data_IF_555651216315
#
_entry.id   IF_555651216315
#
_cell.length_a   1.000
_cell.length_b   1.000
_cell.length_c   1.000
_cell.angle_alpha   90.00
_cell.angle_beta   90.00
_cell.angle_gamma   90.00
#
_symmetry.space_group_name_H-M   'P 1'
#
loop_
_entity.id
_entity.type
_entity.pdbx_description
1 polymer ?
#
# COMPACT_ATOMS: atom_id res chain seq x y z
N UNK A 1 31.85 5.84 21.54
CA UNK A 1 30.50 6.97 20.95
C UNK A 1 29.63 6.02 20.52
N UNK A 2 28.42 6.40 20.90
CA UNK A 2 27.22 5.64 20.46
C UNK A 2 26.34 5.64 19.49
N UNK A 3 26.26 4.16 18.81
CA UNK A 3 25.77 3.63 17.68
C UNK A 3 24.44 4.25 18.04
N UNK A 4 23.72 5.34 17.95
CA UNK A 4 22.28 5.71 17.38
C UNK A 4 21.84 5.28 16.13
N UNK A 5 20.99 4.13 16.50
CA UNK A 5 20.70 3.16 15.09
C UNK A 5 18.97 3.80 14.88
N UNK A 6 18.73 5.24 15.10
CA UNK A 6 17.54 6.01 15.22
C UNK A 6 17.17 6.00 13.49
N UNK A 7 17.79 5.96 12.38
CA UNK A 7 17.24 6.09 11.78
C UNK A 7 16.78 4.47 10.67
N UNK A 8 16.67 3.30 11.28
CA UNK A 8 16.52 1.81 10.52
C UNK A 8 15.34 1.50 10.49
N UNK A 9 13.97 2.00 11.58
CA UNK A 9 12.89 1.50 11.64
C UNK A 9 12.21 1.81 10.88
N UNK A 10 12.05 3.15 10.39
CA UNK A 10 10.90 3.66 9.58
C UNK A 10 11.02 3.54 8.27
N UNK A 11 12.26 3.06 7.54
CA UNK A 11 12.09 2.55 6.15
C UNK A 11 11.52 0.82 6.66
N UNK A 12 11.63 0.28 7.12
CA UNK A 12 11.68 -0.66 7.59
C UNK A 12 9.97 -1.26 8.03
N UNK A 13 9.31 -0.43 8.73
CA UNK A 13 7.68 -0.31 8.89
C UNK A 13 6.86 0.57 7.50
N UNK A 14 7.99 1.39 6.65
CA UNK A 14 7.50 2.12 5.68
C UNK A 14 6.93 0.71 4.22
N UNK A 15 8.21 -0.46 4.29
CA UNK A 15 8.02 -1.19 3.33
C UNK A 15 6.92 -2.07 3.65
N UNK A 16 6.88 -2.52 4.96
CA UNK A 16 5.53 -3.64 5.55
C UNK A 16 3.94 -2.76 5.38
N UNK A 17 4.45 -1.21 5.57
CA UNK A 17 2.61 -1.10 5.16
C UNK A 17 2.79 -0.53 3.84
N UNK A 18 3.90 -0.47 2.94
CA UNK A 18 3.57 -0.38 1.70
C UNK A 18 2.45 -1.82 0.98
N UNK A 19 3.31 -2.88 1.36
CA UNK A 19 2.64 -4.12 1.32
C UNK A 19 1.42 -4.63 1.65
N UNK A 20 1.10 -4.06 3.70
CA UNK A 20 0.00 -4.26 3.19
C UNK A 20 -1.54 -3.41 2.11
N UNK A 21 -0.75 -2.27 1.88
CA UNK A 21 -1.81 -1.74 1.01
C UNK A 21 -1.82 -2.15 -0.55
N UNK A 22 -0.81 -2.49 -0.59
CA UNK A 22 -0.72 -3.34 -2.09
C UNK A 22 -1.83 -4.49 -2.02
N UNK A 23 -1.39 -5.43 -1.07
CA UNK A 23 -2.26 -6.88 -0.72
C UNK A 23 -3.28 -6.57 -0.66
N UNK A 24 -3.65 -5.66 0.55
CA UNK A 24 -5.21 -5.18 0.74
C UNK A 24 -5.74 -4.60 -0.32
N UNK A 25 -5.61 -3.79 -1.17
CA UNK A 25 -6.28 -3.06 -2.15
C UNK A 25 -6.04 -4.22 -3.29
N UNK A 26 -5.45 -5.56 -3.34
CA UNK A 26 -5.56 -6.40 -4.22
C UNK A 26 -6.41 -7.43 -3.83
N UNK A 27 -7.25 -7.85 -2.83
CA UNK A 27 -8.17 -8.39 -1.97
C UNK A 27 -9.71 -7.75 -1.96
N UNK A 28 -9.72 -6.60 -1.80
CA UNK A 28 -10.40 -5.25 -1.67
C UNK A 28 -10.83 -5.53 -3.47
N UNK A 29 -9.89 -5.34 -4.63
CA UNK A 29 -10.62 -5.23 -5.78
C UNK A 29 -10.84 -6.44 -6.14
N UNK A 30 -10.31 -7.49 -5.62
CA UNK A 30 -10.93 -8.93 -6.10
C UNK A 30 -12.15 -9.08 -5.71
N UNK A 31 -12.47 -8.76 -4.62
CA UNK A 31 -13.88 -9.27 -3.90
C UNK A 31 -15.06 -8.27 -4.46
N UNK A 32 -14.26 -7.43 -5.33
CA UNK A 32 -15.15 -6.27 -5.57
C UNK A 32 -15.55 -6.71 -7.60
N UNK A 33 -14.89 -7.38 -8.02
CA UNK A 33 -14.54 -7.72 -9.25
C UNK A 33 -15.05 -8.92 -9.97
N UNK A 34 -14.58 -10.02 -8.92
CA UNK A 34 -15.41 -10.90 -8.90
C UNK A 34 -14.69 -11.70 -10.15
N UNK A 35 -13.09 -11.96 -10.83
CA UNK A 35 -12.59 -11.69 -12.00
C UNK A 35 -12.85 -13.45 -12.89
N UNK A 36 -13.86 -13.48 -12.66
CA UNK A 36 -14.55 -14.95 -13.53
C UNK A 36 -14.34 -15.08 -14.84
N UNK A 37 -14.13 -13.81 -15.67
CA UNK A 37 -14.35 -13.75 -16.93
C UNK A 37 -12.80 -12.31 -17.34
N UNK A 38 -12.08 -12.98 -18.58
CA UNK A 38 -11.12 -11.83 -19.68
C UNK A 38 -11.75 -10.23 -19.21
N UNK A 39 -12.94 -10.00 -19.17
CA UNK A 39 -13.36 -8.65 -18.90
C UNK A 39 -13.32 -8.40 -17.14
N UNK A 40 -13.74 -9.10 -16.54
CA UNK A 40 -13.67 -9.24 -14.90
C UNK A 40 -12.43 -9.07 -14.84
N UNK A 41 -11.26 -9.69 -15.20
CA UNK A 41 -10.07 -9.38 -14.99
C UNK A 41 -9.11 -7.93 -14.93
N UNK A 42 -9.88 -7.52 -16.51
CA UNK A 42 -9.34 -6.23 -16.77
C UNK A 42 -9.84 -4.80 -16.07
N UNK A 43 -11.42 -5.06 -15.44
CA UNK A 43 -11.97 -4.57 -14.19
C UNK A 43 -11.02 -4.49 -13.19
N UNK A 44 -11.16 -5.92 -12.63
CA UNK A 44 -10.08 -6.26 -11.57
C UNK A 44 -8.14 -5.20 -11.43
N UNK A 45 -8.07 -5.42 -12.28
CA UNK A 45 -6.58 -4.15 -12.76
C UNK A 45 -6.82 -3.53 -13.02
N UNK A 46 -7.78 -2.76 -12.74
CA UNK A 46 -8.23 -1.00 -13.04
C UNK A 46 -8.90 -0.87 -11.28
N UNK A 47 -9.61 -1.79 -11.07
CA UNK A 47 -9.78 -1.01 -9.60
C UNK A 47 -8.65 -1.21 -8.78
N UNK A 48 -7.77 -2.24 -8.57
CA UNK A 48 -6.42 -2.76 -8.24
C UNK A 48 -5.95 -1.27 -7.85
N UNK A 49 -5.31 -0.67 -9.51
CA UNK A 49 -4.66 -0.07 -10.48
C UNK A 49 -4.85 1.32 -8.82
N UNK A 50 -6.26 2.17 -9.23
CA UNK A 50 -7.07 3.13 -8.78
C UNK A 50 -7.04 3.07 -6.84
N UNK A 51 -6.82 2.19 -6.55
CA UNK A 51 -7.20 1.66 -4.96
C UNK A 51 -5.85 2.01 -4.34
N UNK A 52 -4.90 0.92 -4.96
CA UNK A 52 -3.42 0.57 -4.90
C UNK A 52 -3.02 2.51 -5.02
N UNK A 53 -3.34 3.09 -5.72
CA UNK A 53 -2.72 4.45 -6.09
C UNK A 53 -3.27 5.74 -4.84
N UNK A 54 -4.84 5.02 -4.37
CA UNK A 54 -5.01 6.01 -3.27
C UNK A 54 -4.48 5.75 -2.30
N UNK A 55 -4.65 4.27 -1.89
CA UNK A 55 -3.39 3.69 -0.60
C UNK A 55 -2.38 4.36 -0.56
N UNK A 56 -1.31 4.37 -1.56
CA UNK A 56 -0.50 4.98 -1.25
C UNK A 56 -0.05 6.26 -1.26
N UNK A 57 -1.08 6.91 -1.59
CA UNK A 57 -1.19 8.67 -1.17
C UNK A 57 -1.57 9.15 0.59
N UNK A 58 -2.59 7.93 0.68
CA UNK A 58 -2.53 8.03 2.22
C UNK A 58 -1.64 7.43 2.68
N UNK A 59 -0.67 6.46 2.16
CA UNK A 59 0.68 5.99 3.33
C UNK A 59 1.74 7.01 3.25
N UNK A 60 2.00 7.74 2.16
CA UNK A 60 2.58 8.89 2.15
C UNK A 60 2.17 9.93 3.35
N UNK A 61 0.99 10.39 3.07
CA UNK A 61 0.39 11.15 4.57
C UNK A 61 0.93 10.83 5.22
N UNK A 62 0.71 9.53 5.65
CA UNK A 62 0.72 9.17 7.39
C UNK A 62 2.10 9.00 7.33
N UNK A 63 3.25 8.54 6.76
CA UNK A 63 4.53 8.29 6.84
C UNK A 63 5.24 9.70 6.68
N UNK A 64 4.81 10.73 5.89
CA UNK A 64 5.08 12.03 6.50
C UNK A 64 4.99 12.93 7.83
N UNK A 65 3.72 12.40 7.89
CA UNK A 65 3.11 12.97 9.47
C UNK A 65 4.26 11.87 10.51
N UNK A 66 4.48 10.97 10.36
CA UNK A 66 4.92 10.28 11.53
C UNK A 66 6.84 10.54 11.54
N UNK A 67 6.95 11.49 10.41
CA UNK A 67 8.52 11.84 10.21
C UNK A 67 8.72 13.36 10.72
N UNK A 68 7.54 14.01 10.30
CA UNK A 68 7.60 15.33 11.24
C UNK A 68 7.51 15.29 12.71
N UNK A 69 7.17 13.97 13.32
CA UNK A 69 6.95 13.67 14.98
C UNK A 69 8.51 13.28 15.47
#
# INVERSE_FOLDING_TARGET
>A
MSNTNEGGCLPVLAFILYAVVIIGSGVLSWNLTEPQSFLGAIGFMIVWGILSYIGHFILIGIIALLSEK
#
